data_IF_938497291934
#
_entry.id   IF_938497291934
#
_cell.length_a   1.000
_cell.length_b   1.000
_cell.length_c   1.000
_cell.angle_alpha   90.00
_cell.angle_beta   90.00
_cell.angle_gamma   90.00
#
_symmetry.space_group_name_H-M   'P 1'
#
loop_
_entity.id
_entity.type
_entity.pdbx_description
1 polymer ?
#
# COMPACT_ATOMS: atom_id res chain seq x y z
N UNK A 1 14.62 40.73 -54.10
CA UNK A 1 14.36 40.92 -52.95
C UNK A 1 14.20 40.45 -51.50
N UNK A 2 15.13 41.35 -51.21
CA UNK A 2 15.95 41.07 -49.16
C UNK A 2 14.56 41.01 -48.10
N UNK A 3 14.66 40.15 -47.41
CA UNK A 3 14.62 39.98 -45.73
C UNK A 3 14.51 38.49 -45.23
N UNK A 4 15.22 37.72 -44.77
CA UNK A 4 15.46 37.97 -43.45
C UNK A 4 14.55 37.93 -41.86
N UNK A 5 14.74 37.13 -41.19
CA UNK A 5 15.83 36.40 -39.87
C UNK A 5 15.41 35.35 -39.56
N UNK A 6 16.10 33.89 -39.73
CA UNK A 6 17.12 34.07 -38.72
C UNK A 6 16.76 33.01 -37.19
N UNK A 7 17.19 31.96 -36.85
CA UNK A 7 17.85 31.57 -35.65
C UNK A 7 17.26 30.04 -35.52
N UNK A 8 17.59 29.44 -35.00
CA UNK A 8 19.15 29.03 -34.44
C UNK A 8 19.54 27.58 -34.10
N UNK A 9 20.61 26.68 -34.75
CA UNK A 9 21.31 25.50 -34.18
C UNK A 9 21.33 24.54 -33.62
N UNK A 10 21.34 23.77 -34.68
CA UNK A 10 21.79 22.40 -33.93
C UNK A 10 23.12 22.70 -32.83
N UNK A 11 22.97 22.16 -31.93
CA UNK A 11 24.04 21.63 -31.10
C UNK A 11 24.07 20.27 -30.29
N UNK A 12 24.59 19.16 -31.28
CA UNK A 12 25.28 17.70 -30.61
C UNK A 12 26.04 17.94 -29.92
N UNK A 13 26.15 18.27 -28.59
CA UNK A 13 27.45 17.80 -27.89
C UNK A 13 27.33 16.23 -27.15
N UNK A 14 28.19 16.14 -27.56
CA UNK A 14 28.94 14.69 -26.48
C UNK A 14 29.80 14.71 -25.27
N UNK A 15 29.62 13.48 -24.40
CA UNK A 15 30.17 13.13 -23.46
C UNK A 15 30.79 13.78 -22.31
N UNK A 16 30.05 13.50 -21.49
CA UNK A 16 30.90 13.05 -20.08
C UNK A 16 30.71 11.56 -20.07
N UNK A 17 31.19 10.61 -20.45
CA UNK A 17 32.23 9.23 -20.40
C UNK A 17 32.87 9.71 -18.85
N UNK A 18 32.21 10.06 -18.09
CA UNK A 18 32.37 9.42 -16.48
C UNK A 18 32.47 7.81 -16.67
N UNK A 19 33.76 7.54 -17.09
CA UNK A 19 33.79 5.96 -16.34
C UNK A 19 34.39 6.67 -14.59
N UNK A 20 33.72 6.81 -13.95
CA UNK A 20 34.11 6.36 -12.75
C UNK A 20 33.59 4.86 -12.47
N UNK A 21 34.50 4.17 -11.56
CA UNK A 21 33.75 2.97 -11.36
C UNK A 21 32.73 3.14 -10.24
N UNK A 22 31.74 3.63 -10.48
CA UNK A 22 30.29 3.83 -9.78
C UNK A 22 29.58 2.34 -9.24
N UNK A 23 30.07 1.89 -8.01
CA UNK A 23 30.16 0.56 -7.49
C UNK A 23 28.81 0.99 -8.23
N UNK A 24 28.15 -0.72 -9.01
CA UNK A 24 26.55 -0.99 -9.03
C UNK A 24 25.81 -0.84 -7.71
N UNK A 25 25.23 -0.28 -7.00
CA UNK A 25 25.08 -0.20 -5.86
C UNK A 25 23.91 -1.48 -5.86
N UNK A 26 24.44 -2.21 -4.87
CA UNK A 26 23.80 -3.40 -4.91
C UNK A 26 22.25 -2.83 -4.15
N UNK A 27 21.13 -2.94 -5.00
CA UNK A 27 19.68 -3.14 -4.63
C UNK A 27 19.97 -3.40 -3.32
N UNK A 28 19.40 -2.52 -2.50
CA UNK A 28 19.17 -2.97 -1.09
C UNK A 28 18.05 -4.33 -1.21
N UNK A 29 18.25 -5.30 -0.48
CA UNK A 29 16.89 -6.37 -0.87
C UNK A 29 15.69 -5.83 0.14
N UNK A 30 14.93 -5.88 -0.62
CA UNK A 30 13.35 -5.03 -0.36
C UNK A 30 13.08 -5.54 0.94
N UNK A 31 12.49 -4.32 2.34
CA UNK A 31 12.39 -5.31 3.37
C UNK A 31 11.05 -6.15 3.14
N UNK A 32 11.11 -6.82 4.05
CA UNK A 32 9.87 -7.86 4.02
C UNK A 32 8.46 -7.03 4.37
N UNK A 33 7.46 -7.44 4.05
CA UNK A 33 6.42 -7.23 4.34
C UNK A 33 5.84 -7.36 5.70
N UNK A 34 5.10 -6.61 6.24
CA UNK A 34 5.40 -6.45 8.13
C UNK A 34 3.70 -6.67 8.21
N UNK A 35 2.88 -5.70 7.05
CA UNK A 35 1.09 -5.19 7.10
C UNK A 35 0.81 -5.09 5.68
N UNK A 36 -0.46 -5.45 6.39
CA UNK A 36 -1.53 -5.21 4.77
C UNK A 36 -2.12 -3.84 5.08
N UNK A 37 -1.91 -2.69 4.33
CA UNK A 37 -3.12 -1.61 4.25
C UNK A 37 -4.25 -2.16 3.48
N UNK A 38 -5.86 -2.06 4.03
CA UNK A 38 -6.92 -2.97 3.36
C UNK A 38 -7.97 -1.64 3.21
N UNK A 39 -8.23 -1.11 2.12
CA UNK A 39 -9.17 -0.17 1.88
C UNK A 39 -10.93 -1.30 1.82
N UNK A 40 -11.62 -0.98 2.48
CA UNK A 40 -13.16 -1.77 2.13
C UNK A 40 -13.63 -0.76 1.86
N UNK A 41 -14.45 -0.78 0.71
CA UNK A 41 -15.05 -0.02 -0.13
C UNK A 41 -16.66 -1.01 -0.67
N UNK A 42 -17.97 -0.45 -0.38
CA UNK A 42 -19.21 -0.57 -0.73
C UNK A 42 -18.81 -1.09 -2.56
N UNK A 43 -19.22 -2.45 -3.30
CA UNK A 43 -19.43 -2.16 -4.65
C UNK A 43 -20.40 -1.31 -5.25
N UNK A 44 -20.13 -0.49 -6.58
CA UNK A 44 -21.15 0.06 -7.17
C UNK A 44 -22.47 -0.70 -7.74
N UNK A 45 -23.21 0.08 -6.98
CA UNK A 45 -25.11 -0.65 -7.45
C UNK A 45 -25.59 -1.18 -6.19
N UNK A 46 -24.76 -1.87 -5.48
CA UNK A 46 -25.46 -2.22 -4.08
C UNK A 46 -26.47 -1.41 -3.52
N UNK A 47 -27.65 -2.59 -3.37
CA UNK A 47 -28.45 -2.08 -2.40
C UNK A 47 -27.93 -1.09 -0.75
N UNK A 48 -28.36 -0.42 -0.67
CA UNK A 48 -27.69 -0.22 1.07
C UNK A 48 -28.61 -0.54 1.80
N UNK A 49 -29.82 -0.93 1.76
CA UNK A 49 -30.69 -1.82 2.79
C UNK A 49 -30.03 -2.92 2.79
N UNK A 50 -29.69 -3.87 2.03
CA UNK A 50 -29.07 -5.42 2.06
C UNK A 50 -27.42 -4.78 2.84
N UNK A 51 -26.87 -4.09 2.81
CA UNK A 51 -25.36 -3.84 3.48
C UNK A 51 -25.75 -3.71 4.70
N UNK A 52 -27.08 -2.52 4.90
CA UNK A 52 -27.14 -2.43 6.68
C UNK A 52 -28.34 -3.66 7.36
N UNK A 53 -28.48 -4.23 6.62
CA UNK A 53 -29.01 -6.19 6.88
C UNK A 53 -28.12 -6.36 7.87
N UNK A 54 -27.31 -6.56 7.12
CA UNK A 54 -25.56 -6.89 7.49
C UNK A 54 -24.35 -6.59 8.48
N UNK A 55 -24.46 -5.60 8.61
CA UNK A 55 -23.45 -4.21 9.02
C UNK A 55 -23.47 -5.04 10.24
N UNK A 56 -24.56 -5.17 11.43
CA UNK A 56 -24.18 -5.55 12.52
C UNK A 56 -23.45 -6.51 12.85
N UNK A 57 -23.35 -7.94 12.25
CA UNK A 57 -23.13 -8.94 12.03
C UNK A 57 -21.42 -9.01 11.56
N UNK A 58 -21.53 -7.91 10.28
CA UNK A 58 -20.42 -7.53 9.86
C UNK A 58 -19.13 -7.18 11.02
N UNK A 59 -19.40 -5.96 11.66
CA UNK A 59 -19.17 -5.22 12.93
C UNK A 59 -18.68 -6.71 14.22
N UNK A 60 -19.76 -7.41 14.53
CA UNK A 60 -19.00 -8.34 15.68
C UNK A 60 -18.06 -9.19 14.74
N UNK A 61 -17.86 -9.65 13.61
CA UNK A 61 -16.97 -10.60 12.83
C UNK A 61 -15.68 -9.80 12.84
N UNK A 62 -15.89 -8.68 12.74
CA UNK A 62 -14.18 -7.53 12.52
C UNK A 62 -14.06 -7.60 13.67
N UNK A 63 -14.49 -7.42 14.83
CA UNK A 63 -13.99 -7.17 16.05
C UNK A 63 -13.47 -8.74 16.77
N UNK A 64 -13.91 -9.75 16.18
CA UNK A 64 -13.13 -10.56 16.62
C UNK A 64 -12.19 -10.99 15.87
N UNK A 65 -11.72 -10.59 14.70
CA UNK A 65 -10.43 -10.58 13.95
C UNK A 65 -9.34 -9.33 14.81
N UNK A 66 -10.09 -8.19 15.48
CA UNK A 66 -8.97 -7.64 16.08
C UNK A 66 -8.82 -7.64 17.13
N UNK A 67 -9.46 -8.87 18.52
CA UNK A 67 -9.61 -9.38 19.83
C UNK A 67 -8.34 -10.45 19.21
N UNK A 68 -8.93 -10.97 17.96
CA UNK A 68 -7.50 -11.89 17.63
C UNK A 68 -5.77 -11.79 17.30
N UNK A 69 -5.77 -9.80 16.93
CA UNK A 69 -4.57 -9.45 16.70
C UNK A 69 -4.03 -9.43 15.11
N UNK A 70 -5.12 -10.03 14.58
CA UNK A 70 -5.17 -9.74 12.78
C UNK A 70 -5.35 -8.13 12.42
N UNK A 71 -5.93 -7.28 13.25
CA UNK A 71 -6.37 -6.21 13.00
C UNK A 71 -5.68 -4.69 13.59
N UNK A 72 -4.31 -3.76 13.37
CA UNK A 72 -3.83 -3.49 14.55
C UNK A 72 -4.74 -2.14 14.77
N UNK A 73 -4.80 -1.22 13.18
CA UNK A 73 -5.79 -0.38 13.58
C UNK A 73 -6.88 -0.43 12.28
N UNK A 74 -8.03 0.27 12.58
CA UNK A 74 -9.27 0.61 11.81
C UNK A 74 -10.00 2.74 11.68
N UNK A 75 -10.07 2.34 10.99
CA UNK A 75 -10.79 4.22 10.44
C UNK A 75 -11.84 4.06 9.33
N UNK A 76 -12.71 4.75 9.81
CA UNK A 76 -13.64 5.16 8.67
C UNK A 76 -13.28 5.97 7.55
N UNK A 77 -13.60 5.48 6.53
CA UNK A 77 -12.99 6.80 5.32
C UNK A 77 -13.72 8.05 5.47
N UNK A 78 -12.83 9.29 5.47
CA UNK A 78 -13.28 10.65 5.58
C UNK A 78 -14.11 10.86 4.13
N UNK A 79 -15.33 11.74 4.30
CA UNK A 79 -16.19 12.15 2.99
C UNK A 79 -16.55 10.70 1.93
N UNK A 80 -17.04 9.55 2.75
CA UNK A 80 -17.45 8.32 1.60
C UNK A 80 -17.76 7.32 2.95
N UNK A 81 -18.31 6.41 2.66
CA UNK A 81 -18.44 5.09 3.36
C UNK A 81 -17.56 3.73 2.68
N UNK A 82 -17.14 3.72 3.64
CA UNK A 82 -16.02 2.63 3.65
C UNK A 82 -15.42 2.32 4.75
N UNK A 83 -14.01 1.49 5.32
CA UNK A 83 -12.95 0.92 6.32
C UNK A 83 -11.46 1.34 5.57
N UNK A 84 -10.86 1.71 6.37
CA UNK A 84 -9.13 1.06 6.29
C UNK A 84 -8.88 0.34 7.20
N UNK A 85 -8.41 -0.25 7.17
CA UNK A 85 -7.92 -1.54 8.06
C UNK A 85 -6.27 -1.35 7.71
N UNK A 86 -5.22 -1.67 8.94
CA UNK A 86 -4.04 -1.75 9.21
C UNK A 86 -3.98 -3.48 9.47
N UNK A 87 -3.73 -4.12 8.80
CA UNK A 87 -3.51 -5.95 8.95
C UNK A 87 -2.27 -6.22 9.33
N UNK A 88 -2.26 -6.82 10.59
CA UNK A 88 -1.12 -7.63 11.45
C UNK A 88 -1.29 -8.98 10.19
N UNK A 89 -0.83 -9.15 9.17
CA UNK A 89 -0.46 -10.12 8.25
C UNK A 89 0.17 -9.90 7.58
N UNK A 90 1.25 -10.73 7.05
CA UNK A 90 2.52 -10.53 5.58
C UNK A 90 2.23 -11.13 4.56
N UNK A 91 0.91 -11.74 4.04
CA UNK A 91 0.47 -12.58 3.33
C UNK A 91 -0.96 -11.63 2.83
N UNK A 92 -0.29 -11.45 1.13
CA UNK A 92 -1.83 -10.45 1.00
C UNK A 92 -3.22 -11.34 -0.21
N UNK A 93 -2.84 -12.33 -0.09
CA UNK A 93 -3.71 -13.75 -0.35
C UNK A 93 -4.74 -14.01 1.01
N UNK A 94 -3.42 -14.19 1.88
CA UNK A 94 -4.10 -14.80 3.25
C UNK A 94 -5.32 -13.62 3.45
N UNK A 95 -4.40 -12.47 3.59
CA UNK A 95 -5.25 -11.23 4.11
C UNK A 95 -6.63 -11.31 3.22
N UNK A 96 -6.78 -11.14 2.08
CA UNK A 96 -8.04 -11.38 0.86
C UNK A 96 -9.07 -11.82 1.59
N UNK A 97 -8.40 -13.93 1.67
CA UNK A 97 -9.42 -14.79 2.04
C UNK A 97 -9.93 -14.36 3.52
N UNK A 98 -9.47 -13.99 4.46
CA UNK A 98 -9.60 -13.64 5.58
C UNK A 98 -10.85 -12.54 5.67
N UNK A 99 -10.26 -11.61 4.79
CA UNK A 99 -11.69 -10.20 5.28
C UNK A 99 -12.75 -10.72 3.99
N UNK A 100 -12.48 -11.55 3.07
CA UNK A 100 -13.61 -12.34 2.48
C UNK A 100 -14.31 -13.22 3.08
N UNK A 101 -14.12 -13.60 3.76
CA UNK A 101 -14.58 -14.03 5.03
C UNK A 101 -15.42 -13.67 6.17
N UNK A 102 -15.88 -12.22 5.84
CA UNK A 102 -16.59 -11.31 6.95
C UNK A 102 -18.01 -11.47 5.55
N UNK A 103 -19.13 -10.92 6.61
CA UNK A 103 -20.32 -10.72 6.03
C UNK A 103 -20.55 -10.23 5.10
N UNK A 104 -20.15 -9.17 4.49
CA UNK A 104 -19.76 -8.27 3.62
C UNK A 104 -19.05 -8.77 2.72
N UNK A 105 -18.19 -9.35 2.90
CA UNK A 105 -17.31 -9.74 1.65
C UNK A 105 -17.86 -11.36 0.78
N UNK A 106 -18.51 -12.31 1.87
CA UNK A 106 -19.25 -13.33 1.23
C UNK A 106 -20.63 -12.74 0.87
N UNK A 107 -21.25 -12.01 0.84
CA UNK A 107 -22.77 -11.43 0.11
C UNK A 107 -21.97 -10.68 -1.04
N UNK A 108 -20.69 -10.60 -1.36
CA UNK A 108 -20.19 -9.60 -2.27
C UNK A 108 -20.27 -8.33 -2.51
N UNK A 109 -20.87 -7.70 -1.22
CA UNK A 109 -21.30 -6.31 -1.74
C UNK A 109 -20.24 -5.45 -0.70
N UNK A 110 -19.41 -5.94 -0.82
CA UNK A 110 -17.61 -5.03 -0.50
C UNK A 110 -16.47 -5.68 -1.14
N UNK A 111 -16.26 -4.93 -1.58
CA UNK A 111 -14.36 -5.26 -2.41
C UNK A 111 -13.14 -4.24 -1.18
N UNK A 112 -12.04 -4.91 -0.98
CA UNK A 112 -11.11 -4.74 -0.81
C UNK A 112 -9.98 -4.14 -1.30
N UNK A 113 -8.84 -3.25 -1.47
CA UNK A 113 -8.19 -3.05 -2.13
C UNK A 113 -6.75 -3.52 -1.52
N UNK A 114 -5.63 -4.02 -1.04
CA UNK A 114 -4.75 -4.70 -0.45
C UNK A 114 -3.25 -4.14 -0.82
N UNK A 115 -2.48 -3.33 0.20
CA UNK A 115 -1.11 -3.33 -0.29
C UNK A 115 -0.30 -3.32 0.79
N UNK A 116 0.47 -4.44 0.59
CA UNK A 116 1.78 -4.71 1.46
C UNK A 116 2.24 -3.61 2.06
N UNK A 117 2.93 -3.70 3.16
CA UNK A 117 3.27 -2.67 3.85
C UNK A 117 4.57 -3.39 4.32
N UNK A 118 5.44 -2.51 4.09
CA UNK A 118 7.14 -2.74 5.16
C UNK A 118 8.03 -1.34 5.83
N UNK A 119 8.25 -1.64 7.34
CA UNK A 119 9.25 -0.72 7.13
C UNK A 119 9.80 0.00 6.01
N UNK A 120 10.30 1.52 6.27
CA UNK A 120 11.14 2.19 5.63
C UNK A 120 12.97 1.75 6.02
N UNK A 121 13.12 1.39 4.45
CA UNK A 121 14.29 0.41 4.53
C UNK A 121 15.37 1.50 4.95
N UNK A 122 15.73 2.89 4.45
CA UNK A 122 16.86 4.19 4.79
C UNK A 122 16.31 4.24 6.21
N UNK A 123 15.57 3.90 6.79
CA UNK A 123 15.77 3.89 8.92
C UNK A 123 17.04 3.09 9.44
N UNK A 124 17.18 1.89 9.02
CA UNK A 124 17.97 1.19 9.52
C UNK A 124 19.33 2.07 9.13
N UNK A 125 19.71 2.40 8.57
CA UNK A 125 20.87 2.88 8.32
C UNK A 125 20.85 4.48 9.49
N UNK A 126 20.17 4.95 10.22
CA UNK A 126 20.10 5.50 11.49
C UNK A 126 20.52 5.08 12.47
N UNK A 127 20.40 3.88 12.93
CA UNK A 127 20.98 2.57 14.15
C UNK A 127 22.23 3.02 14.06
N UNK A 128 22.88 3.13 13.84
CA UNK A 128 24.32 3.61 13.29
C UNK A 128 25.22 1.89 13.63
N UNK A 129 26.23 1.26 13.19
CA UNK A 129 27.05 0.33 13.84
C UNK A 129 26.37 -0.39 15.15
N UNK A 130 25.46 -1.17 15.01
CA UNK A 130 25.03 -1.81 16.67
C UNK A 130 26.18 -2.33 17.69
N UNK A 131 26.79 -1.92 18.18
CA UNK A 131 27.18 -1.93 19.36
C UNK A 131 26.75 -3.14 19.84
N UNK A 132 27.12 -4.84 19.55
CA UNK A 132 26.96 -5.85 20.27
C UNK A 132 27.89 -5.92 21.20
N UNK A 133 26.95 -5.81 22.62
CA UNK A 133 27.62 -5.90 24.05
C UNK A 133 27.88 -7.61 23.97
N UNK A 134 29.50 -7.59 24.66
CA UNK A 134 29.80 -9.01 24.74
C UNK A 134 28.89 -10.51 25.45
#
# INVERSE_FOLDING_TARGET
>A
MNNALAGSIAALIICLMGVDGGRAQSATPPTPTTRILAVGTLNRGVDPAAARAILPTEVQETVKLYLDGKIDQWFSLQGRPGVVFILNVTDATAAREMLEKLPLGQAHLMSFELTPLAPLNPLRQLLGPSTRSP
#
